data_IF_697933217245
#
_entry.id   IF_697933217245
#
_cell.length_a   1.000
_cell.length_b   1.000
_cell.length_c   1.000
_cell.angle_alpha   90.00
_cell.angle_beta   90.00
_cell.angle_gamma   90.00
#
_symmetry.space_group_name_H-M   'P 1'
#
loop_
_entity.id
_entity.type
_entity.pdbx_description
1 polymer ?
#
# COMPACT_ATOMS: atom_id res chain seq x y z
N UNK A 1 -15.46 -5.07 15.19
CA UNK A 1 -14.20 -4.89 14.03
C UNK A 1 -13.17 -3.47 14.09
N UNK A 2 -12.56 -3.82 15.39
CA UNK A 2 -11.52 -2.68 15.77
C UNK A 2 -10.95 -3.82 16.80
N UNK A 3 -10.57 -5.11 16.63
CA UNK A 3 -9.74 -6.08 17.60
C UNK A 3 -10.24 -6.38 18.53
N UNK A 4 -9.87 -7.17 19.28
CA UNK A 4 -10.29 -7.91 20.81
C UNK A 4 -10.23 -7.63 22.09
N UNK A 5 -9.04 -6.35 22.24
CA UNK A 5 -8.69 -5.85 23.15
C UNK A 5 -7.90 -4.59 22.91
N UNK A 6 -7.70 -3.75 24.17
CA UNK A 6 -6.92 -2.41 23.99
C UNK A 6 -5.85 -2.08 23.09
N UNK A 7 -5.05 -3.14 23.38
CA UNK A 7 -3.63 -3.09 22.01
C UNK A 7 -4.49 -3.58 20.47
N UNK A 8 -4.94 -4.48 20.44
CA UNK A 8 -5.58 -4.32 19.17
C UNK A 8 -6.42 -3.35 18.43
N UNK A 9 -6.47 -2.44 19.30
CA UNK A 9 -7.56 -1.45 19.37
C UNK A 9 -7.03 -0.11 18.64
N UNK A 10 -5.65 -0.27 19.28
CA UNK A 10 -4.87 0.45 19.16
C UNK A 10 -3.49 0.06 17.75
N UNK A 11 -3.41 -1.08 17.42
CA UNK A 11 -2.99 -1.69 15.96
C UNK A 11 -4.21 -1.18 14.62
N UNK A 12 -5.53 -1.62 15.13
CA UNK A 12 -6.24 -1.35 14.23
C UNK A 12 -6.25 0.26 13.87
N UNK A 13 -6.16 1.51 14.69
CA UNK A 13 -6.09 2.74 14.70
C UNK A 13 -4.96 2.86 13.51
N UNK A 14 -3.62 2.67 14.47
CA UNK A 14 -2.33 2.71 13.75
C UNK A 14 -2.57 2.29 12.12
N UNK A 15 -2.92 1.12 11.71
CA UNK A 15 -2.99 0.61 10.37
C UNK A 15 -3.90 1.15 9.33
N UNK A 16 -5.23 1.84 10.10
CA UNK A 16 -5.80 2.86 9.14
C UNK A 16 -4.81 4.15 8.84
N UNK A 17 -4.46 4.59 10.18
CA UNK A 17 -3.66 6.34 9.78
C UNK A 17 -2.71 5.88 8.58
N UNK A 18 -1.87 4.87 8.95
CA UNK A 18 -0.61 5.00 7.77
C UNK A 18 -0.87 4.38 6.17
N UNK A 19 -2.11 3.61 6.57
CA UNK A 19 -3.14 3.69 5.43
C UNK A 19 -3.38 4.74 4.18
N UNK A 20 -3.78 5.61 5.02
CA UNK A 20 -3.96 6.74 4.62
C UNK A 20 -3.27 7.46 4.36
N UNK A 21 -2.26 7.94 5.06
CA UNK A 21 -0.75 8.77 4.62
C UNK A 21 -0.34 8.39 3.22
N UNK A 22 -0.59 6.70 3.15
CA UNK A 22 -0.06 6.48 1.60
C UNK A 22 -1.28 6.79 0.38
N UNK A 23 -2.54 6.42 0.97
CA UNK A 23 -3.78 6.95 0.17
C UNK A 23 -3.47 8.69 -0.37
N UNK A 24 -3.44 9.15 0.51
CA UNK A 24 -2.98 10.77 0.60
C UNK A 24 -2.14 11.23 0.09
N UNK A 25 -0.94 10.52 -0.25
CA UNK A 25 0.10 10.75 -1.04
C UNK A 25 -0.10 10.06 -2.72
N UNK A 26 -0.64 8.97 -2.71
CA UNK A 26 -1.17 8.65 -4.04
C UNK A 26 -2.36 9.63 -4.45
N UNK A 27 -3.38 10.24 -3.87
CA UNK A 27 -4.16 10.98 -4.34
C UNK A 27 -3.48 12.02 -4.91
N UNK A 28 -2.88 13.29 -4.31
CA UNK A 28 -2.00 14.04 -4.40
C UNK A 28 -0.52 13.74 -5.48
N UNK A 29 -0.28 13.52 -5.97
CA UNK A 29 1.27 13.27 -6.28
C UNK A 29 0.85 11.88 -7.96
N UNK A 30 -0.32 10.72 -7.58
CA UNK A 30 0.01 9.87 -8.41
C UNK A 30 -1.03 9.64 -9.98
N UNK A 31 -0.58 9.92 -10.54
CA UNK A 31 -1.59 9.70 -12.08
C UNK A 31 -2.73 8.94 -12.44
N UNK A 32 -3.93 9.43 -12.94
CA UNK A 32 -4.90 8.57 -12.73
C UNK A 32 -5.74 8.34 -14.06
N UNK A 33 -6.13 7.31 -14.11
CA UNK A 33 -7.41 6.83 -15.43
C UNK A 33 -7.76 8.87 -16.38
N UNK A 34 -8.69 9.83 -15.34
CA UNK A 34 -8.73 11.16 -15.50
C UNK A 34 -7.66 11.95 -15.36
N UNK A 35 -7.10 11.64 -14.77
CA UNK A 35 -5.49 13.05 -14.39
C UNK A 35 -4.46 12.47 -15.29
N UNK A 36 -4.12 12.86 -16.03
CA UNK A 36 -2.80 11.56 -16.38
C UNK A 36 -1.39 12.08 -16.20
N UNK A 37 -1.34 13.82 -15.27
CA UNK A 37 -0.43 14.14 -14.82
C UNK A 37 -0.65 15.13 -13.58
N UNK A 38 -0.75 15.12 -12.71
CA UNK A 38 -0.68 15.74 -11.09
C UNK A 38 0.23 16.36 -10.56
N UNK A 39 1.96 16.05 -10.58
CA UNK A 39 3.19 16.55 -10.17
C UNK A 39 4.17 16.80 -11.47
N UNK A 40 5.15 17.16 -11.15
CA UNK A 40 6.50 17.38 -11.90
C UNK A 40 6.73 15.79 -12.15
N UNK A 41 7.90 15.37 -13.32
CA UNK A 41 8.52 13.57 -13.29
C UNK A 41 8.91 13.80 -12.01
N UNK A 42 9.67 14.63 -11.76
CA UNK A 42 11.19 14.60 -10.40
C UNK A 42 10.09 13.84 -9.05
N UNK A 43 9.00 15.28 -8.80
CA UNK A 43 8.08 14.61 -7.52
C UNK A 43 7.77 13.24 -7.70
N UNK A 44 7.23 12.97 -9.12
CA UNK A 44 7.04 11.66 -9.01
C UNK A 44 8.15 10.42 -9.01
N UNK A 45 9.09 10.60 -9.37
CA UNK A 45 10.44 9.96 -9.08
C UNK A 45 10.75 9.77 -7.64
N UNK A 46 10.72 10.67 -6.88
CA UNK A 46 11.09 11.45 -5.59
C UNK A 46 9.70 10.12 -4.71
N UNK A 47 9.00 10.19 -4.63
CA UNK A 47 7.74 9.81 -4.52
C UNK A 47 7.87 7.88 -4.56
N UNK A 48 8.32 7.06 -5.73
CA UNK A 48 8.44 5.63 -5.81
C UNK A 48 10.21 5.39 -5.37
N UNK A 49 10.63 6.75 -5.05
CA UNK A 49 12.17 6.15 -5.27
C UNK A 49 12.32 5.57 -3.79
N UNK A 50 13.38 4.12 -4.42
CA UNK A 50 13.60 2.96 -3.27
C UNK A 50 14.15 3.46 -2.03
N UNK A 51 15.08 4.57 -1.91
CA UNK A 51 16.12 5.08 -1.18
C UNK A 51 15.20 5.53 -0.53
N UNK A 52 14.85 5.18 1.02
CA UNK A 52 14.61 5.92 1.78
C UNK A 52 15.03 6.81 2.62
N UNK A 53 14.99 8.34 2.64
CA UNK A 53 15.20 9.03 3.38
C UNK A 53 14.15 9.60 4.40
N UNK A 54 14.98 9.35 5.91
CA UNK A 54 14.08 9.99 6.64
C UNK A 54 14.28 11.87 7.19
N UNK A 55 15.71 12.10 6.41
CA UNK A 55 15.84 13.48 6.84
C UNK A 55 15.23 14.61 6.23
N UNK A 56 13.89 14.03 6.15
CA UNK A 56 13.17 15.33 5.37
C UNK A 56 11.60 14.97 6.06
N UNK A 57 10.69 16.01 6.11
CA UNK A 57 9.93 15.53 7.48
C UNK A 57 8.68 14.60 6.41
N UNK A 58 7.91 14.17 7.13
CA UNK A 58 6.92 13.13 7.27
C UNK A 58 6.40 12.86 5.97
N UNK A 59 5.98 14.36 5.45
CA UNK A 59 5.11 14.98 4.65
C UNK A 59 5.40 14.67 2.86
N UNK A 60 6.90 14.58 3.33
CA UNK A 60 7.56 14.89 2.21
C UNK A 60 8.39 13.56 2.31
N UNK A 61 8.33 12.93 2.63
CA UNK A 61 8.91 11.65 2.15
C UNK A 61 8.55 10.50 0.98
N UNK A 62 8.71 9.85 0.78
CA UNK A 62 8.06 9.03 -0.43
C UNK A 62 7.04 7.95 -0.06
N UNK A 63 6.70 7.00 -0.67
CA UNK A 63 5.81 6.08 -0.29
C UNK A 63 6.76 4.42 -0.06
N UNK A 64 8.19 4.74 -0.16
CA UNK A 64 8.83 3.24 0.46
C UNK A 64 8.75 3.69 1.75
N UNK A 65 8.90 4.97 2.51
CA UNK A 65 9.54 5.37 3.83
C UNK A 65 8.02 4.79 4.49
N UNK A 66 6.69 4.98 4.43
CA UNK A 66 5.71 4.63 5.19
C UNK A 66 5.64 2.65 4.46
N UNK A 67 6.58 2.36 3.80
CA UNK A 67 6.47 0.95 3.20
C UNK A 67 7.41 0.52 4.57
N UNK A 68 8.19 0.81 4.61
CA UNK A 68 9.57 0.86 5.84
C UNK A 68 8.71 0.79 7.13
N UNK A 69 8.50 1.75 7.57
CA UNK A 69 7.98 1.84 8.62
C UNK A 69 6.36 0.96 8.96
N UNK A 70 5.59 0.58 8.25
CA UNK A 70 4.44 -0.39 8.42
C UNK A 70 5.34 -1.77 8.40
N UNK A 71 6.44 -1.77 7.57
CA UNK A 71 7.09 -3.43 7.50
C UNK A 71 7.49 -3.33 9.30
N UNK A 72 8.33 -2.61 9.05
CA UNK A 72 8.75 -2.39 10.63
C UNK A 72 7.95 -2.69 11.88
N UNK A 73 6.71 -1.95 11.95
CA UNK A 73 5.65 -2.29 12.56
C UNK A 73 5.36 -3.98 12.68
N UNK A 74 4.95 -4.23 11.40
CA UNK A 74 4.27 -5.62 11.33
C UNK A 74 5.13 -6.71 12.15
N UNK A 75 6.63 -6.65 11.61
CA UNK A 75 7.47 -7.10 11.91
C UNK A 75 7.57 -6.96 14.15
N UNK A 76 7.47 -6.13 14.43
CA UNK A 76 7.35 -5.94 16.09
C UNK A 76 6.45 -6.48 16.60
N UNK A 77 4.97 -6.47 15.97
CA UNK A 77 3.25 -7.11 16.25
C UNK A 77 3.38 -8.45 15.75
N UNK A 78 4.20 -9.10 15.31
CA UNK A 78 4.37 -10.60 14.76
C UNK A 78 3.33 -10.99 13.69
N UNK A 79 2.93 -10.38 12.77
CA UNK A 79 2.15 -10.68 11.74
C UNK A 79 2.57 -12.26 11.37
N UNK A 80 1.38 -12.73 11.87
CA UNK A 80 1.34 -14.46 11.93
C UNK A 80 1.36 -15.05 10.69
N UNK A 81 2.45 -15.47 9.90
CA UNK A 81 2.72 -16.27 8.90
C UNK A 81 1.51 -17.31 8.27
N UNK A 82 1.08 -17.89 9.35
CA UNK A 82 -0.39 -18.73 9.29
C UNK A 82 -1.69 -18.01 8.86
N UNK A 83 -1.60 -16.91 9.41
CA UNK A 83 -3.36 -16.37 9.05
C UNK A 83 -2.90 -15.12 8.56
N UNK A 84 -1.81 -14.54 7.56
CA UNK A 84 -1.54 -13.12 7.33
C UNK A 84 -1.81 -12.06 7.83
N UNK A 85 -2.73 -12.20 9.45
CA UNK A 85 -3.35 -11.13 10.20
C UNK A 85 -2.40 -10.40 10.79
N UNK A 86 -2.39 -9.06 11.48
CA UNK A 86 -1.90 -8.31 12.53
C UNK A 86 -2.34 -8.14 14.04
N UNK A 87 -3.94 -8.66 13.21
CA UNK A 87 -4.89 -8.53 14.64
C UNK A 87 -5.08 -10.41 15.28
N UNK A 88 -5.90 -10.53 16.19
CA UNK A 88 -6.20 -12.26 16.76
C UNK A 88 -7.72 -12.43 15.35
N UNK A 89 -8.17 -11.25 15.40
CA UNK A 89 -9.30 -11.70 14.11
C UNK A 89 -8.71 -11.23 12.74
N UNK A 90 -7.80 -10.90 12.37
CA UNK A 90 -6.82 -10.86 10.84
C UNK A 90 -7.47 -9.94 9.84
N UNK A 91 -8.45 -9.30 10.41
CA UNK A 91 -9.97 -8.42 9.43
C UNK A 91 -10.28 -7.71 10.17
N UNK A 92 -9.94 -6.72 11.00
CA UNK A 92 -9.87 -5.25 11.46
C UNK A 92 -10.62 -4.13 9.72
N UNK A 93 -10.80 -3.35 10.79
CA UNK A 93 -10.93 -2.22 9.37
C UNK A 93 -9.66 -1.68 8.89
N UNK A 94 -8.58 -1.59 9.81
CA UNK A 94 -6.99 -0.96 10.00
C UNK A 94 -6.76 -2.28 8.52
N UNK A 95 -6.89 -3.71 9.13
CA UNK A 95 -6.11 -4.63 8.05
C UNK A 95 -6.88 -4.52 6.92
N UNK A 96 -8.20 -4.59 6.59
CA UNK A 96 -8.76 -3.89 5.42
C UNK A 96 -8.58 -3.01 4.53
N UNK A 97 -8.37 -2.19 5.15
CA UNK A 97 -7.76 -0.99 5.21
C UNK A 97 -6.60 -0.99 4.55
N UNK A 98 -5.70 -1.37 5.09
CA UNK A 98 -3.55 -1.93 5.01
C UNK A 98 -3.98 -2.65 3.54
N UNK A 99 -4.65 -3.53 3.63
CA UNK A 99 -4.21 -4.71 2.28
C UNK A 99 -5.04 -4.08 0.88
N UNK A 100 -5.90 -3.38 1.19
CA UNK A 100 -6.71 -2.65 -0.38
C UNK A 100 -5.58 -1.43 -1.10
N UNK A 101 -5.02 -0.43 -0.17
CA UNK A 101 -3.88 0.55 0.02
C UNK A 101 -2.86 -0.60 -0.99
N UNK A 102 -2.11 -1.42 -0.31
CA UNK A 102 -1.19 -2.33 -0.62
C UNK A 102 -1.77 -2.80 -1.99
N UNK A 103 -2.60 -3.53 -2.21
CA UNK A 103 -3.41 -3.79 -3.67
C UNK A 103 -3.18 -2.67 -4.29
N UNK A 104 -3.42 -1.38 -4.40
CA UNK A 104 -3.68 -0.25 -5.01
C UNK A 104 -2.23 -0.09 -5.38
N UNK A 105 -1.11 -0.19 -4.63
CA UNK A 105 0.03 0.24 -5.03
C UNK A 105 0.83 -0.81 -5.68
N UNK A 106 0.25 -2.57 -5.29
CA UNK A 106 0.49 -3.50 -6.38
C UNK A 106 0.22 -3.42 -7.84
N UNK A 107 -1.10 -2.70 -7.91
CA UNK A 107 -1.68 -2.48 -8.96
C UNK A 107 -0.79 -1.79 -10.38
N UNK A 108 -0.34 -0.69 -9.28
CA UNK A 108 0.89 0.65 -10.01
C UNK A 108 2.23 -0.09 -10.16
N UNK A 109 2.93 -0.78 -9.26
CA UNK A 109 3.92 -1.08 -9.63
C UNK A 109 4.30 -2.53 -8.90
N UNK A 110 4.25 -3.70 -9.54
CA UNK A 110 3.67 -4.96 -9.16
C UNK A 110 5.01 -5.57 -8.62
N UNK A 111 5.58 -4.82 -8.06
CA UNK A 111 7.45 -5.40 -7.21
C UNK A 111 8.01 -4.45 -5.91
N UNK A 112 6.18 -3.66 -5.63
CA UNK A 112 7.30 -2.37 -4.71
C UNK A 112 6.72 -3.14 -3.36
N UNK A 113 6.23 -4.65 -3.23
CA UNK A 113 6.37 -5.67 -2.05
C UNK A 113 7.77 -6.20 -1.79
N UNK A 114 8.47 -6.14 -2.56
CA UNK A 114 9.73 -7.05 -2.47
C UNK A 114 11.01 -7.14 -1.64
N UNK A 115 10.92 -5.72 -1.19
CA UNK A 115 12.05 -5.31 0.33
C UNK A 115 11.56 -5.39 1.29
N UNK A 116 9.35 -6.22 1.33
CA UNK A 116 9.07 -5.46 2.48
C UNK A 116 8.23 -6.95 3.27
N UNK A 117 9.28 -7.69 3.81
CA UNK A 117 9.02 -9.12 3.56
C UNK A 117 7.74 -9.47 4.38
N UNK A 118 7.46 -8.91 5.50
CA UNK A 118 6.51 -8.80 6.10
C UNK A 118 5.27 -7.97 5.72
N UNK A 119 5.33 -7.04 5.24
CA UNK A 119 4.29 -6.46 4.63
C UNK A 119 3.95 -7.60 3.23
N UNK A 120 4.66 -8.35 2.44
CA UNK A 120 4.21 -9.01 1.55
C UNK A 120 3.55 -10.18 1.90
N UNK A 121 4.39 -10.81 3.42
CA UNK A 121 3.32 -12.15 3.95
C UNK A 121 2.45 -11.96 4.26
N UNK A 122 1.96 -10.52 4.64
CA UNK A 122 0.55 -10.01 5.24
C UNK A 122 -0.68 -9.85 4.36
N UNK A 123 0.05 -9.18 3.14
CA UNK A 123 -1.01 -9.02 1.54
C UNK A 123 -1.21 -10.14 0.87
N UNK A 124 -0.07 -11.23 0.97
CA UNK A 124 -0.66 -12.63 0.56
C UNK A 124 -1.53 -13.50 1.17
N UNK A 125 -1.14 -13.55 2.23
CA UNK A 125 -2.44 -14.17 3.07
C UNK A 125 -3.46 -13.40 3.37
N UNK A 126 -3.24 -12.09 3.35
CA UNK A 126 -5.52 -11.83 3.08
C UNK A 126 -5.57 -12.07 1.66
N UNK A 127 -4.73 -11.83 0.47
CA UNK A 127 -5.15 -12.29 -0.82
C UNK A 127 -5.44 -13.35 -1.02
N UNK A 128 -5.33 -14.37 -0.76
CA UNK A 128 -5.27 -15.87 -0.75
C UNK A 128 -7.06 -16.18 0.44
N UNK A 129 -7.70 -14.97 0.77
CA UNK A 129 -8.86 -15.72 1.67
C UNK A 129 -9.83 -15.92 0.35
N UNK A 130 -10.79 -16.59 0.87
CA UNK A 130 -12.17 -16.73 0.14
C UNK A 130 -12.89 -15.47 -0.13
N UNK A 131 -13.14 -14.84 0.74
CA UNK A 131 -13.81 -13.48 0.85
C UNK A 131 -12.84 -12.24 -0.10
N UNK A 132 -11.59 -12.05 -0.40
CA UNK A 132 -11.21 -11.46 -0.77
C UNK A 132 -10.74 -11.90 -2.07
N UNK A 133 -10.64 -13.04 -2.18
CA UNK A 133 -10.76 -13.52 -4.18
C UNK A 133 -12.56 -13.17 -4.53
N UNK A 134 -13.00 -13.66 -4.09
CA UNK A 134 -14.55 -13.28 -4.39
C UNK A 134 -15.00 -11.89 -4.59
N UNK A 135 -14.33 -11.11 -3.90
CA UNK A 135 -14.47 -9.76 -4.28
C UNK A 135 -13.53 -9.39 -5.61
N UNK A 136 -12.72 -9.83 -5.55
CA UNK A 136 -11.42 -9.25 -6.82
C UNK A 136 -11.83 -9.83 -8.02
N UNK A 137 -12.59 -11.13 -8.07
CA UNK A 137 -12.69 -11.72 -9.05
C UNK A 137 -14.26 -11.26 -9.73
N UNK A 138 -15.03 -11.15 -8.86
CA UNK A 138 -16.36 -10.72 -8.94
C UNK A 138 -16.75 -9.14 -9.26
N UNK A 139 -15.62 -8.41 -8.59
CA UNK A 139 -15.60 -7.26 -8.99
C UNK A 139 -14.89 -6.85 -10.74
N UNK A 140 -15.58 -5.68 -11.21
CA UNK A 140 -14.94 -4.91 -12.25
C UNK A 140 -14.65 -4.10 -11.62
N UNK A 141 -13.50 -3.62 -11.02
CA UNK A 141 -12.56 -2.76 -10.41
C UNK A 141 -11.70 -2.76 -11.63
N UNK A 142 -12.06 -1.31 -12.16
CA UNK A 142 -11.09 -0.94 -13.04
C UNK A 142 -9.44 -0.21 -12.65
N UNK A 143 -8.19 -0.30 -13.72
CA UNK A 143 -7.50 0.36 -12.87
C UNK A 143 -7.61 1.98 -12.13
N UNK A 144 -7.60 2.33 -11.55
CA UNK A 144 -7.83 3.91 -11.27
C UNK A 144 -6.51 4.63 -11.16
N UNK A 145 -5.50 4.47 -10.81
CA UNK A 145 -4.13 4.92 -10.80
C UNK A 145 -3.33 4.11 -11.97
N UNK A 146 -2.31 5.03 -12.62
CA UNK A 146 -1.59 4.54 -13.86
C UNK A 146 -0.41 4.43 -13.44
N UNK A 147 0.57 3.32 -14.11
CA UNK A 147 1.82 3.32 -14.27
C UNK A 147 2.67 4.72 -14.14
N UNK A 148 3.84 4.88 -13.22
CA UNK A 148 4.50 5.89 -13.27
C UNK A 148 5.28 5.54 -14.63
N UNK A 149 5.04 6.81 -15.54
CA UNK A 149 5.63 6.89 -16.58
C UNK A 149 6.86 5.29 -17.18
N UNK A 150 5.83 4.92 -17.86
CA UNK A 150 6.75 3.85 -18.45
C UNK A 150 7.01 4.18 -19.88
N UNK A 151 8.31 4.80 -19.80
CA UNK A 151 9.39 4.87 -20.82
C UNK A 151 9.07 4.06 -22.21
N UNK A 152 8.68 2.96 -22.04
CA UNK A 152 8.02 1.82 -23.28
C UNK A 152 7.32 2.55 -24.49
N UNK A 153 6.27 3.62 -23.93
CA UNK A 153 5.30 4.01 -24.79
C UNK A 153 5.35 5.32 -25.29
N UNK A 154 6.51 6.08 -25.08
CA UNK A 154 6.27 7.06 -25.95
C UNK A 154 7.48 6.99 -27.12
N UNK A 155 7.60 6.18 -27.60
CA UNK A 155 8.69 6.00 -28.81
C UNK A 155 7.78 5.57 -30.03
N UNK A 156 6.69 5.20 -30.27
CA UNK A 156 5.91 4.75 -30.81
C UNK A 156 4.52 5.40 -31.83
N UNK A 157 4.34 6.85 -31.25
CA UNK A 157 4.17 7.66 -32.15
C UNK A 157 4.90 9.06 -32.51
N UNK A 158 6.17 8.56 -33.83
CA UNK A 158 6.22 9.25 -34.78
C UNK A 158 6.01 8.97 -35.79
#
# INVERSE_FOLDING_TARGET
MSGSNGVEWNLNTQLMHESDDVYAKLTKYQPTTNVPSKCSEEKLRNLWDPETSFDVHNRDQGIHANLFLMNSFASKHGADTKTGGLTSTGTTVGECKLFSTLHSLTMIEPRVLDNYSKLGVFYEGFLERKETREVLEGGQFHKYFIKPLDRSSQIASK
#
